data_IF_092853767779
#
_entry.id   IF_092853767779
#
_cell.length_a   1.000
_cell.length_b   1.000
_cell.length_c   1.000
_cell.angle_alpha   90.00
_cell.angle_beta   90.00
_cell.angle_gamma   90.00
#
_symmetry.space_group_name_H-M   'P 1'
#
loop_
_entity.id
_entity.type
_entity.pdbx_description
1 polymer ?
#
# COMPACT_ATOMS: atom_id res chain seq x y z
N UNK A 1 -27.95 24.44 46.90
CA UNK A 1 -28.50 23.48 45.87
C UNK A 1 -28.71 24.33 44.52
N UNK A 2 -28.00 24.06 43.34
CA UNK A 2 -28.39 24.64 42.39
C UNK A 2 -28.18 23.54 41.20
N UNK A 3 -29.51 22.74 40.83
CA UNK A 3 -29.30 22.11 40.43
C UNK A 3 -29.38 22.81 38.69
N UNK A 4 -28.45 22.64 37.87
CA UNK A 4 -28.73 22.80 36.90
C UNK A 4 -28.45 21.60 35.59
N UNK A 5 -29.72 21.20 34.76
CA UNK A 5 -29.83 19.99 33.89
C UNK A 5 -28.44 20.25 33.11
N UNK A 6 -27.86 19.09 33.09
CA UNK A 6 -27.03 19.29 32.01
C UNK A 6 -27.96 19.08 30.37
N UNK A 7 -28.33 20.03 29.58
CA UNK A 7 -28.47 19.84 28.32
C UNK A 7 -27.88 18.49 27.49
N UNK A 8 -29.13 17.72 27.33
CA UNK A 8 -28.62 16.39 26.42
C UNK A 8 -28.11 17.38 24.75
N UNK A 9 -27.26 17.73 24.20
CA UNK A 9 -26.86 18.20 23.17
C UNK A 9 -27.06 16.41 22.13
N UNK A 10 -27.93 16.60 21.55
CA UNK A 10 -28.20 15.32 20.52
C UNK A 10 -26.77 15.37 19.81
N UNK A 11 -26.45 14.38 20.32
CA UNK A 11 -24.78 14.22 19.71
C UNK A 11 -25.25 12.93 17.97
N UNK A 12 -26.20 13.51 17.32
CA UNK A 12 -26.09 13.03 15.76
C UNK A 12 -25.06 13.13 15.02
N UNK A 13 -24.17 12.88 15.70
CA UNK A 13 -22.55 13.64 15.04
C UNK A 13 -22.64 11.77 14.11
N UNK A 14 -23.21 11.65 13.13
CA UNK A 14 -23.07 10.45 11.83
C UNK A 14 -20.93 10.50 12.08
N UNK A 15 -20.70 9.18 12.88
CA UNK A 15 -19.41 8.69 13.07
C UNK A 15 -19.20 8.70 11.38
N UNK A 16 -18.77 9.69 10.37
CA UNK A 16 -18.02 8.86 9.55
C UNK A 16 -17.00 8.06 9.95
N UNK A 17 -16.81 7.01 9.50
CA UNK A 17 -15.57 6.32 9.39
C UNK A 17 -14.90 6.48 8.02
N UNK A 18 -13.94 7.38 8.52
CA UNK A 18 -12.83 7.17 7.02
C UNK A 18 -12.60 6.14 6.39
N UNK A 19 -13.01 6.41 5.06
CA UNK A 19 -12.65 4.96 4.16
C UNK A 19 -11.06 5.19 3.95
N UNK A 20 -10.24 4.62 3.80
CA UNK A 20 -8.28 4.88 3.73
C UNK A 20 -8.57 4.77 1.71
N UNK A 21 -9.18 3.81 1.33
CA UNK A 21 -9.55 4.26 -0.71
C UNK A 21 -9.63 4.95 -1.27
N UNK A 22 -11.06 5.47 -0.44
CA UNK A 22 -11.91 6.24 -1.29
C UNK A 22 -11.72 7.66 -0.43
N UNK A 23 -11.45 8.57 0.25
CA UNK A 23 -11.77 9.37 1.23
C UNK A 23 -10.45 10.25 1.08
N UNK A 24 -9.40 9.43 0.90
CA UNK A 24 -8.10 9.75 0.49
C UNK A 24 -7.25 9.71 -0.64
N UNK A 25 -6.87 11.01 -1.62
CA UNK A 25 -6.38 11.15 -2.73
C UNK A 25 -5.32 10.06 -3.37
N UNK A 26 -5.00 10.39 -4.41
CA UNK A 26 -3.66 9.24 -4.48
C UNK A 26 -2.42 9.33 -3.70
N UNK A 27 -2.11 10.95 -3.90
CA UNK A 27 -1.15 11.54 -3.38
C UNK A 27 -1.20 12.96 -3.42
N UNK A 28 -0.41 14.03 -3.08
CA UNK A 28 -0.50 15.38 -2.76
C UNK A 28 0.21 15.78 -4.09
N UNK A 29 0.85 14.98 -5.38
CA UNK A 29 1.34 15.24 -6.45
C UNK A 29 1.19 13.81 -7.12
N UNK A 30 0.55 13.02 -7.31
CA UNK A 30 0.51 11.78 -7.82
C UNK A 30 0.09 11.95 -9.16
N UNK A 31 1.84 10.88 -10.03
CA UNK A 31 1.99 9.99 -9.81
C UNK A 31 3.24 9.63 -9.29
N UNK A 32 3.82 11.15 -9.20
CA UNK A 32 5.04 11.48 -8.83
C UNK A 32 5.70 11.47 -7.42
N UNK A 33 4.58 11.98 -6.13
CA UNK A 33 4.44 11.90 -4.98
C UNK A 33 3.04 11.17 -4.55
N UNK A 34 3.08 9.95 -3.95
CA UNK A 34 1.89 9.39 -3.59
C UNK A 34 1.66 9.51 -2.27
N UNK A 35 0.40 8.76 -1.98
CA UNK A 35 0.41 8.44 -0.85
C UNK A 35 0.59 7.07 -0.39
N UNK A 36 1.13 6.25 0.53
CA UNK A 36 0.95 4.80 0.88
C UNK A 36 0.01 4.36 2.08
N UNK A 37 -0.83 3.95 2.17
CA UNK A 37 -1.25 3.43 3.26
C UNK A 37 -0.78 2.05 3.78
N UNK A 38 -0.11 2.01 4.76
CA UNK A 38 0.26 0.59 5.19
C UNK A 38 -0.80 0.12 5.74
N UNK A 39 -0.82 -1.45 5.10
CA UNK A 39 -1.38 -2.37 6.16
C UNK A 39 -0.19 -3.63 6.74
N UNK A 40 0.79 -3.85 6.25
CA UNK A 40 2.11 -4.87 6.86
C UNK A 40 3.04 -3.48 7.59
N UNK A 41 3.55 -3.57 8.40
CA UNK A 41 4.74 -3.45 8.74
C UNK A 41 6.05 -4.59 8.84
N UNK A 42 7.41 -3.73 8.24
CA UNK A 42 8.02 -4.41 8.05
C UNK A 42 8.59 -5.12 9.58
N UNK A 43 9.11 -6.72 9.04
CA UNK A 43 9.59 -7.23 10.16
C UNK A 43 8.59 -7.82 11.05
N UNK A 44 7.23 -7.92 10.42
CA UNK A 44 5.99 -8.92 11.16
C UNK A 44 5.50 -10.26 9.82
N UNK A 45 4.75 -11.06 10.48
CA UNK A 45 4.36 -12.26 9.71
C UNK A 45 3.12 -11.90 9.82
N UNK A 46 2.19 -11.32 10.28
CA UNK A 46 0.61 -11.01 10.04
C UNK A 46 0.27 -10.10 8.60
N UNK A 47 -0.07 -10.44 8.34
CA UNK A 47 -1.15 -10.07 6.54
C UNK A 47 -2.21 -9.44 7.35
N UNK A 48 -2.21 -8.27 7.19
CA UNK A 48 -3.56 -7.65 7.28
C UNK A 48 -4.13 -7.02 5.94
N UNK A 49 -4.87 -7.23 6.10
CA UNK A 49 -5.80 -6.18 5.08
C UNK A 49 -6.64 -4.89 5.02
N UNK A 50 -7.04 -4.37 4.63
CA UNK A 50 -7.92 -3.32 4.52
C UNK A 50 -9.36 -3.90 3.84
N UNK A 51 -10.31 -3.45 5.15
CA UNK A 51 -12.11 -4.18 4.26
C UNK A 51 -12.41 -2.64 4.02
N UNK A 52 -12.26 -2.07 2.40
CA UNK A 52 -12.89 -0.93 2.48
C UNK A 52 -14.18 -0.44 2.93
N UNK A 53 -15.03 -1.61 2.53
CA UNK A 53 -16.60 -1.86 2.98
C UNK A 53 -17.04 -1.71 4.48
N UNK A 54 -16.28 -2.30 5.38
CA UNK A 54 -16.14 -2.46 6.48
C UNK A 54 -15.38 -1.01 7.37
N UNK A 55 -14.52 -0.60 6.57
CA UNK A 55 -13.71 0.90 6.88
C UNK A 55 -12.60 0.15 8.24
N UNK A 56 -12.23 -1.03 7.64
CA UNK A 56 -11.25 -1.64 9.23
C UNK A 56 -10.26 -2.78 8.66
N UNK A 57 -8.98 -2.73 9.17
CA UNK A 57 -8.28 -3.57 8.93
C UNK A 57 -8.01 -4.95 9.44
N UNK A 58 -8.48 -6.15 8.96
CA UNK A 58 -8.36 -7.12 9.26
C UNK A 58 -7.12 -7.92 9.48
N UNK A 59 -6.65 -9.22 10.15
CA UNK A 59 -5.59 -9.93 10.18
C UNK A 59 -6.86 -10.99 9.07
N UNK A 60 -5.82 -11.27 7.75
CA UNK A 60 -6.13 -12.32 6.74
C UNK A 60 -5.09 -13.38 7.44
N UNK A 61 -3.99 -13.84 7.77
CA UNK A 61 -3.19 -14.65 8.21
C UNK A 61 -1.67 -14.36 8.48
N UNK A 62 -1.42 -15.23 9.49
CA UNK A 62 0.19 -14.95 9.58
C UNK A 62 0.89 -16.15 8.92
N UNK A 63 2.08 -15.24 8.22
CA UNK A 63 2.36 -15.97 6.93
C UNK A 63 4.10 -16.94 7.77
N UNK A 64 4.94 -17.73 6.79
CA UNK A 64 5.98 -18.39 7.48
C UNK A 64 7.29 -17.34 7.40
N UNK A 65 7.06 -16.31 6.57
CA UNK A 65 8.18 -15.27 6.58
C UNK A 65 7.88 -14.36 7.25
N UNK A 66 8.94 -13.21 7.58
CA UNK A 66 8.65 -11.90 7.56
C UNK A 66 8.66 -10.92 6.40
N UNK A 67 7.39 -9.99 6.29
CA UNK A 67 7.82 -8.90 5.63
C UNK A 67 9.27 -7.74 5.63
N UNK A 68 9.96 -7.71 4.84
CA UNK A 68 11.42 -7.67 4.09
C UNK A 68 11.05 -5.38 4.66
N UNK A 69 10.03 -5.30 3.95
CA UNK A 69 9.67 -4.06 3.89
C UNK A 69 8.31 -3.95 4.46
N UNK A 70 7.98 -2.33 4.85
CA UNK A 70 6.32 -1.77 4.93
C UNK A 70 5.39 -2.26 3.87
N UNK A 71 4.22 -2.79 3.44
CA UNK A 71 3.44 -3.40 2.60
C UNK A 71 2.01 -2.55 2.81
N UNK A 72 0.97 -2.33 2.03
CA UNK A 72 0.20 -1.38 1.98
C UNK A 72 -0.41 -1.05 0.24
N UNK A 73 -0.76 0.29 -0.01
CA UNK A 73 -1.50 0.43 -0.92
C UNK A 73 -1.64 1.51 -1.57
N UNK A 74 -2.02 1.93 -2.19
CA UNK A 74 -1.97 3.66 -2.93
C UNK A 74 -3.36 3.52 -3.13
N UNK A 75 -4.05 4.89 -1.97
CA UNK A 75 -5.34 5.09 -2.40
C UNK A 75 -6.00 5.88 -3.75
N UNK A 76 -7.17 5.50 -4.06
CA UNK A 76 -8.54 6.21 -5.81
C UNK A 76 -7.18 5.13 -6.64
N UNK A 77 -6.74 4.26 -6.41
CA UNK A 77 -6.39 3.30 -7.50
C UNK A 77 -7.17 1.95 -7.73
N UNK A 78 -7.54 1.41 -8.45
CA UNK A 78 -7.87 -0.42 -8.65
C UNK A 78 -7.53 -0.44 -10.15
N UNK A 79 -7.09 -2.08 -9.44
CA UNK A 79 -6.01 -3.04 -10.50
C UNK A 79 -6.74 -4.11 -10.96
N UNK A 80 -6.80 -4.82 -11.68
CA UNK A 80 -7.14 -5.24 -12.31
C UNK A 80 -8.04 -6.90 -11.67
N UNK A 81 -7.56 -7.05 -10.37
CA UNK A 81 -8.59 -7.92 -9.60
C UNK A 81 -9.29 -7.11 -8.75
N UNK A 82 -9.53 -5.85 -8.92
CA UNK A 82 -10.54 -5.47 -7.81
C UNK A 82 -10.47 -4.86 -6.75
N UNK A 83 -9.05 -4.74 -6.52
CA UNK A 83 -8.26 -3.81 -5.03
C UNK A 83 -7.42 -3.04 -5.29
N UNK A 84 -7.24 -2.50 -4.78
CA UNK A 84 -6.38 -0.69 -4.54
C UNK A 84 -4.95 -1.33 -5.02
N UNK A 85 -4.07 -0.58 -5.87
CA UNK A 85 -2.84 -1.15 -6.33
C UNK A 85 -1.90 -1.06 -5.33
N UNK A 86 -1.31 -1.97 -4.92
CA UNK A 86 -0.18 -2.47 -4.12
C UNK A 86 0.93 -1.94 -4.26
N UNK A 87 1.56 -1.51 -2.84
CA UNK A 87 2.93 -0.66 -2.46
C UNK A 87 3.42 -1.16 -1.39
N UNK A 88 4.83 -1.34 -1.70
CA UNK A 88 6.07 -1.64 -0.95
C UNK A 88 6.58 -0.16 -0.77
N UNK A 89 6.82 -0.04 0.64
CA UNK A 89 7.26 0.79 1.26
C UNK A 89 8.73 1.12 2.04
N UNK A 90 9.71 1.77 1.24
CA UNK A 90 10.42 1.68 1.82
C UNK A 90 11.02 2.72 2.80
N UNK A 91 11.57 2.04 3.73
CA UNK A 91 11.51 3.53 4.89
C UNK A 91 12.74 3.25 6.34
N UNK A 92 13.22 3.79 6.99
CA UNK A 92 14.28 3.22 7.76
C UNK A 92 13.57 2.71 8.76
N UNK A 93 13.03 3.11 9.79
CA UNK A 93 11.91 2.88 11.06
C UNK A 93 10.81 2.43 10.35
N UNK A 94 9.98 1.09 10.56
CA UNK A 94 8.62 0.45 10.19
C UNK A 94 7.77 1.83 10.30
N UNK A 95 6.58 1.98 9.82
CA UNK A 95 5.13 2.47 10.46
C UNK A 95 4.50 1.78 11.29
N UNK A 96 3.30 1.62 11.57
CA UNK A 96 2.15 0.80 11.66
C UNK A 96 0.74 1.12 10.59
N UNK A 97 -0.13 -0.11 11.06
CA UNK A 97 -0.89 -0.28 10.74
C UNK A 97 -1.73 0.81 10.38
N UNK A 98 -2.44 1.16 9.24
CA UNK A 98 -3.30 2.89 9.09
C UNK A 98 -2.62 3.84 8.77
N UNK A 99 -1.21 3.66 8.98
CA UNK A 99 0.01 4.74 8.84
C UNK A 99 -0.30 5.29 7.21
N UNK A 100 -0.40 6.89 6.87
CA UNK A 100 -0.37 7.41 6.04
C UNK A 100 0.64 8.01 5.46
N UNK A 101 1.53 7.75 4.38
CA UNK A 101 2.99 8.40 4.24
C UNK A 101 2.68 8.77 2.67
N UNK A 102 3.51 9.98 3.00
CA UNK A 102 3.88 10.59 1.46
C UNK A 102 5.40 10.08 0.77
N UNK A 103 5.07 9.01 -0.20
CA UNK A 103 6.15 8.13 -1.08
C UNK A 103 6.20 8.31 -2.21
N UNK A 104 7.55 8.17 -2.33
CA UNK A 104 7.63 8.22 -4.15
C UNK A 104 8.11 6.87 -5.31
N UNK A 105 7.46 7.00 -6.11
CA UNK A 105 7.49 5.50 -6.53
C UNK A 105 9.32 5.28 -7.48
N UNK A 106 9.87 4.56 -7.05
CA UNK A 106 11.25 4.07 -7.44
C UNK A 106 11.08 2.88 -8.75
N UNK A 107 10.21 2.14 -8.37
CA UNK A 107 10.49 0.65 -9.70
C UNK A 107 9.17 0.56 -9.37
N UNK A 108 8.98 -0.63 -9.91
CA UNK A 108 7.88 -1.70 -10.31
C UNK A 108 8.58 -3.26 -10.41
N UNK A 109 8.12 -4.10 -9.37
CA UNK A 109 8.19 -5.48 -9.17
C UNK A 109 7.23 -5.95 -9.99
N UNK A 110 7.47 -6.19 -11.73
CA UNK A 110 6.49 -7.17 -12.27
C UNK A 110 6.33 -8.54 -11.94
N UNK A 111 4.94 -9.22 -11.19
CA UNK A 111 5.22 -10.52 -10.78
C UNK A 111 3.91 -10.96 -11.15
N UNK A 112 3.77 -12.55 -10.66
CA UNK A 112 2.69 -13.26 -10.91
C UNK A 112 2.62 -14.24 -9.62
N UNK A 113 1.08 -14.05 -9.06
CA UNK A 113 0.91 -14.92 -8.15
C UNK A 113 -0.94 -15.87 -8.57
N UNK A 114 -0.28 -16.96 -8.26
CA UNK A 114 -0.62 -18.17 -9.19
C UNK A 114 -0.57 -18.24 -10.88
N UNK A 115 -1.83 -17.20 -11.16
CA UNK A 115 -1.98 -17.53 -12.22
C UNK A 115 -2.27 -15.75 -12.75
N UNK A 116 -2.45 -14.89 -11.76
CA UNK A 116 -2.64 -13.85 -12.28
C UNK A 116 -1.76 -12.85 -12.22
N UNK A 117 -1.58 -11.75 -12.65
CA UNK A 117 -0.32 -10.26 -12.64
C UNK A 117 -0.70 -9.72 -11.91
N UNK A 118 0.49 -9.26 -10.81
CA UNK A 118 0.44 -8.82 -8.88
C UNK A 118 1.75 -8.13 -9.22
N UNK A 119 1.64 -6.93 -9.77
CA UNK A 119 2.42 -6.12 -9.94
C UNK A 119 2.65 -5.14 -8.33
N UNK A 120 3.93 -4.75 -7.88
CA UNK A 120 4.10 -4.12 -6.45
C UNK A 120 4.98 -3.09 -6.92
N UNK A 121 4.56 -2.04 -6.89
CA UNK A 121 5.25 -0.25 -6.70
C UNK A 121 6.08 -0.73 -5.82
N UNK A 122 7.50 -0.26 -6.04
CA UNK A 122 8.07 0.06 -5.06
C UNK A 122 8.36 1.40 -4.73
N UNK A 123 8.12 1.87 -3.53
CA UNK A 123 8.56 3.28 -2.82
C UNK A 123 8.83 3.65 -2.33
N UNK A 124 10.01 5.10 -1.75
CA UNK A 124 10.44 5.26 -1.05
C UNK A 124 9.88 6.09 -0.04
N UNK A 125 10.07 6.36 1.31
CA UNK A 125 9.45 7.66 2.20
C UNK A 125 9.84 8.88 1.73
N UNK A 126 9.67 10.39 1.42
CA UNK A 126 9.94 11.80 1.08
C UNK A 126 10.39 11.92 2.31
N UNK A 127 9.99 11.96 3.32
CA UNK A 127 10.66 12.44 4.66
C UNK A 127 11.39 11.69 5.53
N UNK A 128 12.10 10.27 4.57
CA UNK A 128 13.05 9.11 5.52
C UNK A 128 14.38 10.10 4.85
N UNK A 129 15.28 10.65 5.86
CA UNK A 129 16.70 11.00 5.39
C UNK A 129 17.67 10.01 4.96
N UNK A 130 17.23 8.95 5.11
CA UNK A 130 18.10 7.51 4.87
C UNK A 130 17.18 7.01 2.96
N UNK A 131 16.42 7.64 2.82
CA UNK A 131 15.71 7.28 1.53
C UNK A 131 15.18 8.14 0.50
N UNK A 132 15.08 9.09 1.21
CA UNK A 132 14.62 10.26 0.10
C UNK A 132 15.45 11.12 -0.81
N UNK A 133 16.68 9.93 -0.93
CA UNK A 133 17.83 10.38 -2.04
C UNK A 133 17.71 9.53 -3.49
N UNK A 134 16.93 8.18 -3.33
CA UNK A 134 16.75 7.50 -4.04
C UNK A 134 15.44 7.89 -5.07
N UNK A 135 15.90 8.00 -5.98
CA UNK A 135 14.54 8.63 -7.35
C UNK A 135 14.19 7.67 -8.38
N UNK A 136 15.37 6.35 -8.69
CA UNK A 136 15.09 5.01 -9.71
C UNK A 136 15.28 3.97 -9.05
N UNK A 137 14.97 2.84 -10.20
CA UNK A 137 15.48 1.41 -9.53
C UNK A 137 17.05 1.49 -9.38
N UNK A 138 17.65 2.43 -10.39
CA UNK A 138 19.54 2.41 -10.02
C UNK A 138 19.55 2.93 -9.18
N UNK A 139 19.04 3.65 -8.40
CA UNK A 139 19.53 4.09 -6.71
C UNK A 139 19.30 3.13 -5.80
N UNK A 140 18.62 2.44 -6.14
CA UNK A 140 18.25 1.19 -5.09
C UNK A 140 19.68 0.32 -4.53
N UNK A 141 19.61 0.11 -3.58
CA UNK A 141 21.08 -1.17 -3.73
C UNK A 141 20.75 -2.04 -3.83
N UNK A 142 21.58 -3.26 -4.29
CA UNK A 142 21.44 -4.32 -4.51
C UNK A 142 20.63 -5.41 -3.86
N UNK A 143 21.08 -5.26 -2.75
CA UNK A 143 20.57 -5.94 -1.63
C UNK A 143 19.24 -6.12 -1.30
N UNK A 144 18.97 -4.48 -1.52
CA UNK A 144 17.15 -4.41 -1.60
C UNK A 144 16.89 -5.28 -2.36
N UNK A 145 17.10 -5.13 -3.63
CA UNK A 145 16.23 -5.76 -4.76
C UNK A 145 16.45 -7.22 -4.94
N UNK A 146 17.22 -7.54 -4.11
CA UNK A 146 17.34 -9.32 -4.12
C UNK A 146 16.69 -9.62 -2.74
N UNK A 147 16.59 -9.10 -1.68
CA UNK A 147 16.15 -9.36 -0.68
C UNK A 147 14.08 -9.78 -0.89
N UNK A 148 13.56 -8.38 -1.77
CA UNK A 148 12.17 -8.28 -2.13
C UNK A 148 11.86 -9.42 -3.33
N UNK A 149 12.73 -9.97 -4.08
CA UNK A 149 12.63 -10.42 -4.96
C UNK A 149 13.04 -11.94 -4.32
N UNK A 150 13.60 -12.30 -3.47
CA UNK A 150 13.47 -13.51 -2.88
C UNK A 150 12.27 -13.88 -2.10
N UNK A 151 11.89 -12.61 -1.12
CA UNK A 151 10.72 -12.49 -0.54
C UNK A 151 9.70 -13.02 -1.39
N UNK A 152 8.99 -12.17 -2.39
CA UNK A 152 7.99 -12.46 -3.33
C UNK A 152 8.06 -13.86 -4.16
N UNK A 153 9.25 -14.26 -4.40
CA UNK A 153 9.56 -15.90 -5.32
C UNK A 153 9.18 -16.96 -4.22
N UNK A 154 8.86 -16.32 -3.08
CA UNK A 154 9.33 -18.21 -1.78
C UNK A 154 8.12 -17.52 -0.71
N UNK A 155 7.57 -16.31 -0.37
CA UNK A 155 6.71 -16.04 0.87
C UNK A 155 5.51 -17.11 0.84
N UNK A 156 4.56 -17.71 -0.07
CA UNK A 156 3.90 -18.38 -0.56
C UNK A 156 4.15 -19.88 -0.82
N UNK A 157 5.29 -20.46 -0.90
CA UNK A 157 6.04 -21.70 -0.79
C UNK A 157 5.17 -22.36 0.35
N UNK A 158 5.29 -22.35 1.39
CA UNK A 158 5.45 -22.75 2.60
C UNK A 158 3.34 -22.89 2.67
N UNK A 159 3.03 -22.32 1.86
CA UNK A 159 1.03 -22.34 1.67
C UNK A 159 0.86 -23.31 0.85
N UNK A 160 2.12 -24.14 0.15
CA UNK A 160 1.78 -24.63 -1.19
C UNK A 160 1.61 -23.75 -2.68
N UNK A 161 1.61 -22.21 -2.65
CA UNK A 161 1.31 -21.53 -3.53
C UNK A 161 2.55 -21.09 -4.49
N UNK A 162 2.07 -20.84 -5.95
CA UNK A 162 3.44 -20.58 -7.02
C UNK A 162 3.39 -18.84 -6.58
N UNK A 163 4.54 -17.78 -6.85
CA UNK A 163 4.55 -16.55 -6.86
C UNK A 163 5.88 -16.34 -7.99
N UNK A 164 6.17 -15.70 -8.52
CA UNK A 164 7.32 -16.01 -9.54
C UNK A 164 7.50 -14.24 -10.11
N UNK A 165 8.59 -13.25 -9.63
CA UNK A 165 9.34 -11.98 -9.69
C UNK A 165 9.75 -12.46 -11.11
N UNK A 166 9.06 -11.79 -12.57
CA UNK A 166 9.25 -11.63 -13.24
C UNK A 166 10.24 -10.72 -13.72
N UNK A 167 10.27 -9.66 -13.72
CA UNK A 167 11.03 -8.27 -13.84
C UNK A 167 11.01 -6.88 -12.88
N UNK A 168 12.28 -6.08 -12.63
CA UNK A 168 11.73 -4.79 -12.56
C UNK A 168 11.78 -3.94 -13.02
N UNK A 169 11.06 -2.91 -13.24
CA UNK A 169 10.89 -1.95 -13.77
C UNK A 169 11.56 -0.51 -13.60
N UNK A 170 11.41 0.42 -13.57
CA UNK A 170 11.96 1.85 -13.23
C UNK A 170 11.04 2.49 -13.41
N UNK A 171 11.18 3.81 -12.41
CA UNK A 171 10.36 4.61 -12.05
C UNK A 171 8.87 5.42 -12.79
N UNK A 172 9.25 5.86 -14.20
CA UNK A 172 8.72 5.95 -15.42
C UNK A 172 7.60 5.01 -15.74
N UNK A 173 7.56 3.74 -15.52
CA UNK A 173 7.00 2.75 -15.24
C UNK A 173 5.88 2.07 -14.54
N UNK A 174 6.68 2.06 -13.39
CA UNK A 174 5.77 2.34 -11.77
C UNK A 174 4.93 3.59 -11.88
N UNK A 175 5.05 4.92 -12.65
CA UNK A 175 4.07 5.95 -12.58
C UNK A 175 3.06 5.80 -13.74
N UNK A 176 3.20 5.16 -15.05
CA UNK A 176 2.42 4.93 -15.89
C UNK A 176 1.30 4.25 -15.34
N UNK A 177 2.20 2.74 -14.38
CA UNK A 177 0.98 1.91 -13.87
C UNK A 177 -0.34 2.52 -12.72
N UNK A 178 0.48 3.76 -11.75
CA UNK A 178 -0.47 4.52 -11.16
C UNK A 178 -0.88 5.34 -11.65
N UNK A 179 -0.98 5.87 -12.77
CA UNK A 179 -1.69 6.92 -13.65
C UNK A 179 -3.19 5.72 -14.18
N UNK A 180 -2.62 4.60 -14.68
CA UNK A 180 -3.58 3.62 -15.61
C UNK A 180 -4.62 3.26 -14.13
N UNK A 181 -4.13 3.08 -13.32
CA UNK A 181 -4.81 2.60 -11.84
C UNK A 181 -6.09 3.61 -11.33
N UNK A 182 -5.41 4.73 -11.29
CA UNK A 182 -6.32 5.76 -11.24
C UNK A 182 -7.25 5.96 -11.94
N UNK A 183 -7.05 5.70 -12.79
CA UNK A 183 -7.69 5.96 -13.99
C UNK A 183 -9.14 4.99 -14.10
N UNK A 184 -8.81 3.86 -13.80
CA UNK A 184 -9.61 2.02 -13.96
C UNK A 184 -10.57 2.73 -12.43
N UNK A 185 -9.94 3.35 -11.38
CA UNK A 185 -10.89 3.88 -10.46
C UNK A 185 -11.46 4.58 -10.51
N UNK A 186 -11.57 5.90 -11.48
CA UNK A 186 -12.25 7.06 -11.75
C UNK A 186 -13.66 6.44 -12.34
N UNK A 187 -13.38 5.55 -13.33
CA UNK A 187 -14.02 4.66 -14.10
C UNK A 187 -15.16 3.95 -13.48
N UNK A 188 -14.40 3.35 -12.46
CA UNK A 188 -15.26 2.61 -11.91
C UNK A 188 -16.34 3.20 -10.61
N UNK A 189 -16.13 4.34 -10.23
CA UNK A 189 -16.66 5.49 -9.37
C UNK A 189 -17.90 5.75 -9.88
N UNK A 190 -17.47 6.54 -11.16
CA UNK A 190 -18.56 6.80 -12.46
C UNK A 190 -19.82 5.78 -12.71
N UNK A 191 -19.41 4.19 -12.40
CA UNK A 191 -20.32 3.56 -12.79
C UNK A 191 -21.44 2.75 -11.38
N UNK A 192 -20.88 3.18 -10.49
CA UNK A 192 -21.76 3.01 -9.55
C UNK A 192 -22.75 3.78 -8.25
#
# INVERSE_FOLDING_TARGET
MIDTPISEASFSESIFMVNYWRDFDSGPNAPDEIYVVTEIQRNTRSKYEYDARMGVFKLNRVLYTYYPADYGFIPRTLDDDGDPLDAVLLINEPTFTGCVTVARPVANIKMIDGKAQDDKIVTVSTTDPFYKHIKSLDDLPRSVIDELTYFYNNYKRAEGAISEVLKWEDAEEAKELIQWARGQYEEHERQT
#
